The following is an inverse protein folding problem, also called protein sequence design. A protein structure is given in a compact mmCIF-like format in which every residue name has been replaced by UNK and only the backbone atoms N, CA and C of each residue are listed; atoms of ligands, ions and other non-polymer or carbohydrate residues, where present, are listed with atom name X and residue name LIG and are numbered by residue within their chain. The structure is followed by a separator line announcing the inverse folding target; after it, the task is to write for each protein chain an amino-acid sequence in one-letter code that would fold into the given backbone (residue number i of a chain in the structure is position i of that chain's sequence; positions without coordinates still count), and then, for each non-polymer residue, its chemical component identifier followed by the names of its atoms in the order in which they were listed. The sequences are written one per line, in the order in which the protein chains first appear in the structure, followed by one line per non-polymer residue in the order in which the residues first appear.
data_IF_856584795466
#
_entry.id   IF_856584795466
#
_cell.length_a   1.000
_cell.length_b   1.000
_cell.length_c   1.000
_cell.angle_alpha   90.00
_cell.angle_beta   90.00
_cell.angle_gamma   90.00
#
_symmetry.space_group_name_H-M   'P 1'
#
loop_
_entity.id
_entity.type
_entity.pdbx_description
1 polymer ?
#
# COMPACT_ATOMS: atom_id res chain seq x y z
N UNK A 1 11.51 -34.27 -13.78
CA UNK A 1 12.30 -33.46 -13.42
C UNK A 1 11.12 -32.23 -13.17
N UNK A 2 10.08 -32.68 -11.97
CA UNK A 2 9.63 -31.66 -11.80
C UNK A 2 10.00 -30.89 -10.46
N UNK A 3 10.37 -29.60 -11.24
CA UNK A 3 10.81 -28.30 -10.31
C UNK A 3 9.59 -27.63 -10.07
N UNK A 4 8.56 -28.28 -9.61
CA UNK A 4 7.41 -27.58 -9.18
C UNK A 4 8.10 -26.13 -8.15
N UNK A 5 8.82 -25.43 -8.44
CA UNK A 5 9.19 -24.09 -7.99
C UNK A 5 7.92 -23.79 -7.06
N UNK A 6 7.86 -23.79 -5.87
CA UNK A 6 7.01 -23.76 -4.50
C UNK A 6 7.02 -22.72 -4.26
N UNK A 7 6.29 -21.52 -5.60
CA UNK A 7 6.37 -19.95 -5.39
C UNK A 7 5.51 -19.86 -3.82
N UNK A 8 6.09 -19.34 -2.88
CA UNK A 8 5.84 -19.03 -1.50
C UNK A 8 5.29 -17.79 -1.38
N UNK A 9 3.71 -17.66 -1.62
CA UNK A 9 2.99 -16.83 -1.77
C UNK A 9 2.96 -15.85 -0.31
N UNK A 10 3.71 -15.38 0.20
CA UNK A 10 3.73 -14.31 1.20
C UNK A 10 2.57 -13.71 1.27
N UNK A 11 2.38 -13.85 2.76
CA UNK A 11 1.02 -12.75 2.72
C UNK A 11 1.33 -11.73 3.32
N UNK A 12 0.68 -10.61 2.75
CA UNK A 12 0.06 -9.19 3.03
C UNK A 12 0.40 -9.03 4.68
N UNK A 13 0.68 -8.28 5.32
CA UNK A 13 0.25 -7.78 6.62
C UNK A 13 -1.05 -7.83 7.09
N UNK A 14 -1.76 -6.86 6.31
CA UNK A 14 -3.21 -6.74 6.69
C UNK A 14 -3.85 -6.41 5.12
N UNK A 15 -5.23 -6.84 4.81
CA UNK A 15 -6.02 -6.53 4.24
C UNK A 15 -7.03 -6.14 4.97
N UNK A 16 -7.66 -4.53 4.34
CA UNK A 16 -8.79 -4.27 4.77
C UNK A 16 -9.40 -3.21 4.14
N UNK A 17 -10.69 -2.75 4.14
CA UNK A 17 -11.56 -1.60 3.33
C UNK A 17 -11.27 0.20 4.35
N UNK A 18 -11.10 0.98 3.99
CA UNK A 18 -11.46 1.98 4.20
C UNK A 18 -11.89 2.83 3.53
N UNK A 19 -12.57 4.18 4.46
CA UNK A 19 -13.48 5.41 3.64
C UNK A 19 -12.25 6.24 2.97
N UNK A 20 -13.09 6.81 2.32
CA UNK A 20 -11.96 8.18 1.57
C UNK A 20 -12.38 9.10 2.52
N UNK A 21 -11.70 10.07 3.93
CA UNK A 21 -11.90 11.03 4.75
C UNK A 21 -12.06 12.06 3.91
N UNK A 22 -12.41 13.53 4.14
CA UNK A 22 -12.17 14.53 3.78
C UNK A 22 -10.41 15.01 4.11
N UNK A 23 -10.08 16.24 2.83
CA UNK A 23 -8.71 16.20 2.64
C UNK A 23 -8.00 15.27 2.09
N UNK A 24 -8.42 14.04 1.52
CA UNK A 24 -7.81 12.87 1.05
C UNK A 24 -7.30 12.34 1.88
N UNK A 25 -7.63 12.09 3.02
CA UNK A 25 -7.36 11.03 3.86
C UNK A 25 -7.85 10.08 3.86
N UNK A 26 -7.04 9.02 4.32
CA UNK A 26 -7.95 7.27 4.81
C UNK A 26 -7.19 6.80 6.22
N UNK A 27 -7.83 6.38 6.92
CA UNK A 27 -7.32 5.90 8.38
C UNK A 27 -7.06 4.41 8.42
N UNK A 28 -6.00 4.42 8.72
CA UNK A 28 -5.35 2.84 9.04
C UNK A 28 -6.19 1.73 10.34
N UNK A 29 -7.05 1.11 10.61
CA UNK A 29 -8.11 0.43 11.24
C UNK A 29 -7.10 0.16 13.01
N UNK A 30 -7.49 0.63 13.86
CA UNK A 30 -7.25 0.48 15.34
C UNK A 30 -6.42 -0.68 15.82
N UNK A 31 -6.77 -1.84 15.39
CA UNK A 31 -6.54 -3.08 15.68
C UNK A 31 -5.42 -3.06 15.27
N UNK A 32 -5.28 -3.00 13.49
CA UNK A 32 -4.16 -3.34 12.54
C UNK A 32 -3.18 -2.52 12.91
N UNK A 33 -3.00 -1.29 13.42
CA UNK A 33 -2.03 -0.63 14.12
C UNK A 33 -1.45 -1.03 15.36
N UNK A 34 -2.26 -1.81 16.27
CA UNK A 34 -2.00 -2.49 17.42
C UNK A 34 -1.28 -4.00 17.33
N UNK A 35 -1.51 -4.42 15.94
CA UNK A 35 -1.48 -6.12 15.80
C UNK A 35 0.26 -5.71 14.95
N UNK A 36 0.46 -4.57 14.65
CA UNK A 36 2.15 -4.28 13.66
C UNK A 36 2.45 -3.40 14.39
N UNK A 37 2.01 -2.78 16.18
CA UNK A 37 3.16 -1.79 16.10
C UNK A 37 3.41 -0.25 15.63
N UNK A 38 1.99 -0.03 14.59
CA UNK A 38 2.16 1.31 13.66
C UNK A 38 1.55 2.43 14.57
N UNK A 39 3.15 3.53 14.59
CA UNK A 39 2.90 4.59 15.91
C UNK A 39 2.69 5.53 14.50
N UNK A 40 2.05 7.04 15.50
CA UNK A 40 2.57 8.52 14.15
C UNK A 40 4.37 8.39 14.23
N UNK A 41 4.40 9.06 13.09
CA UNK A 41 5.59 9.59 12.52
C UNK A 41 6.33 8.05 11.58
N UNK A 42 5.45 7.04 11.55
CA UNK A 42 6.19 5.79 11.20
C UNK A 42 5.45 6.17 9.44
N UNK A 43 6.00 4.99 8.82
CA UNK A 43 6.00 4.81 7.52
C UNK A 43 5.51 3.86 7.12
N UNK A 44 4.74 3.51 6.34
CA UNK A 44 3.44 2.23 5.64
C UNK A 44 3.75 1.97 4.32
N UNK A 45 4.09 1.12 3.32
CA UNK A 45 3.87 0.90 2.38
C UNK A 45 2.67 -0.03 2.18
N UNK A 46 1.82 0.48 1.04
CA UNK A 46 0.14 -0.38 1.00
C UNK A 46 -0.09 -0.55 -0.95
N UNK A 47 -0.98 -1.15 -0.98
CA UNK A 47 -1.43 -1.25 -2.32
C UNK A 47 -2.86 -0.59 -2.36
N UNK A 48 -3.24 0.59 -2.24
CA UNK A 48 -4.48 0.61 -2.59
C UNK A 48 -5.29 0.22 -4.13
N UNK A 49 -6.74 -0.46 -3.94
CA UNK A 49 -7.25 -0.85 -4.67
C UNK A 49 -8.51 0.26 -4.67
N UNK A 50 -8.73 0.95 -6.05
CA UNK A 50 -9.96 1.43 -5.88
C UNK A 50 -11.12 0.14 -6.58
N UNK A 51 -11.84 0.09 -6.38
CA UNK A 51 -13.19 -1.03 -6.33
C UNK A 51 -14.09 -1.04 -7.20
N UNK A 52 -15.11 -1.28 -8.04
CA UNK A 52 -16.14 -1.42 -8.98
C UNK A 52 -16.91 -2.82 -8.57
N UNK A 53 -17.79 -3.23 -8.14
CA UNK A 53 -18.48 -4.91 -8.02
C UNK A 53 -17.37 -5.21 -7.24
N UNK A 54 -16.96 -4.99 -6.43
CA UNK A 54 -15.62 -5.98 -5.89
C UNK A 54 -14.46 -5.85 -6.27
N UNK A 55 -14.43 -5.76 -7.73
CA UNK A 55 -13.49 -6.25 -8.45
C UNK A 55 -12.57 -4.78 -8.47
N UNK A 56 -10.82 -4.60 -8.22
CA UNK A 56 -10.30 -3.44 -8.61
C UNK A 56 -9.97 -3.07 -9.79
N UNK A 57 -10.39 -2.00 -9.86
CA UNK A 57 -10.36 -0.90 -11.68
C UNK A 57 -9.34 -0.31 -11.30
N UNK A 58 -8.54 -0.13 -10.39
CA UNK A 58 -7.23 0.43 -10.27
C UNK A 58 -6.45 0.39 -9.20
N UNK A 59 -5.21 0.26 -9.70
CA UNK A 59 -4.19 0.19 -7.95
C UNK A 59 -2.95 1.12 -7.37
N UNK A 60 -2.34 1.29 -6.99
CA UNK A 60 -1.07 2.31 -6.73
C UNK A 60 -0.66 1.56 -5.90
N UNK A 61 0.66 1.43 -5.69
CA UNK A 61 1.81 1.00 -5.15
C UNK A 61 2.02 2.42 -4.05
N UNK A 62 2.33 2.63 -2.34
CA UNK A 62 1.61 4.40 -1.87
C UNK A 62 2.86 3.96 -0.90
N UNK A 63 3.40 4.81 -0.92
CA UNK A 63 4.44 5.19 0.40
C UNK A 63 3.46 6.32 1.41
N UNK A 64 2.77 6.22 2.63
CA UNK A 64 1.61 6.75 3.37
C UNK A 64 3.04 7.14 5.18
N UNK A 65 2.59 8.72 4.90
CA UNK A 65 3.75 8.78 6.39
C UNK A 65 2.11 8.71 7.10
N UNK A 66 2.28 7.66 8.40
CA UNK A 66 1.21 7.77 9.37
C UNK A 66 1.05 9.00 10.23
N UNK A 67 -0.06 9.60 10.64
CA UNK A 67 -0.08 10.38 11.17
C UNK A 67 -0.83 10.08 12.88
N UNK A 68 -0.83 11.43 13.34
CA UNK A 68 -1.81 11.19 14.83
C UNK A 68 -3.02 10.04 14.52
N UNK A 69 -3.24 9.09 15.19
CA UNK A 69 -4.62 8.40 15.44
C UNK A 69 -4.95 7.57 14.50
N UNK A 70 -3.55 7.00 13.58
CA UNK A 70 -3.73 5.95 12.61
C UNK A 70 -3.88 7.08 11.08
N UNK A 71 -4.04 7.98 11.12
CA UNK A 71 -4.81 9.10 9.72
C UNK A 71 -3.34 9.16 8.95
N UNK A 72 -3.96 8.98 7.45
CA UNK A 72 -2.93 8.81 6.47
C UNK A 72 -3.27 9.76 5.59
N UNK A 73 -2.31 11.12 5.12
CA UNK A 73 -3.13 11.93 3.79
C UNK A 73 -2.49 11.09 2.80
N UNK A 74 -3.38 11.38 1.98
CA UNK A 74 -3.41 10.68 0.42
C UNK A 74 -2.34 11.94 -0.60
N UNK A 75 -1.88 11.64 -1.26
CA UNK A 75 -1.16 12.73 -2.46
C UNK A 75 -2.21 13.26 -3.27
N UNK A 76 -2.33 14.36 -3.42
CA UNK A 76 -3.42 15.07 -4.43
C UNK A 76 -3.26 14.23 -5.92
N UNK A 77 -2.37 14.31 -6.18
CA UNK A 77 -1.98 13.32 -7.99
C UNK A 77 -2.60 11.70 -7.58
N UNK A 78 -2.20 10.89 -6.75
CA UNK A 78 -2.75 9.75 -6.55
C UNK A 78 -4.65 9.82 -6.53
N UNK A 79 -4.98 10.52 -5.82
CA UNK A 79 -6.68 11.00 -5.30
C UNK A 79 -7.08 11.37 -6.83
N UNK A 80 -6.39 12.33 -7.40
CA UNK A 80 -6.63 12.47 -8.97
C UNK A 80 -7.02 11.41 -9.95
N UNK A 81 -5.53 10.55 -10.11
CA UNK A 81 -5.39 9.67 -11.10
C UNK A 81 -6.17 8.15 -10.57
N UNK A 82 -6.80 8.00 -9.15
CA UNK A 82 -7.10 7.22 -9.02
C UNK A 82 -8.78 7.07 -9.18
N UNK A 83 -8.88 8.57 -9.22
CA UNK A 83 -10.31 9.08 -9.32
C UNK A 83 -11.15 8.70 -7.68
N UNK A 84 -10.47 9.08 -6.99
CA UNK A 84 -11.11 9.42 -5.72
C UNK A 84 -12.07 10.07 -4.96
N UNK A 85 -12.98 10.03 -4.37
CA UNK A 85 -14.05 11.00 -3.81
C UNK A 85 -13.95 10.84 -2.34
N UNK A 86 -14.47 12.15 -1.61
CA UNK A 86 -14.97 11.68 -0.32
C UNK A 86 -15.96 10.39 0.01
N UNK A 87 -15.27 9.86 1.05
CA UNK A 87 -17.15 8.81 1.34
C UNK A 87 -16.85 7.31 0.91
N UNK A 88 -15.76 7.57 -0.60
CA UNK A 88 -15.54 6.25 -1.08
C UNK A 88 -14.75 5.28 -0.62
N UNK A 89 -15.18 3.96 -0.52
CA UNK A 89 -14.56 2.95 -0.10
C UNK A 89 -13.20 2.35 -0.56
N UNK A 90 -12.08 2.03 -0.50
CA UNK A 90 -11.39 1.37 -0.93
C UNK A 90 -10.61 0.47 -0.52
N UNK A 91 -9.94 -0.61 -1.02
CA UNK A 91 -9.30 -1.97 -0.56
C UNK A 91 -7.75 -1.19 -0.47
N UNK A 92 -7.17 -1.73 1.15
CA UNK A 92 -6.16 -1.43 0.98
C UNK A 92 -5.59 -2.57 1.60
N UNK A 93 -4.27 -2.97 0.87
CA UNK A 93 -2.94 -4.23 1.54
C UNK A 93 -2.28 -3.45 1.96
N UNK A 94 -1.79 -4.03 3.08
CA UNK A 94 -0.93 -3.65 4.17
C UNK A 94 0.66 -4.57 3.97
N UNK A 95 1.53 -3.63 3.01
CA UNK A 95 2.68 -4.70 2.93
C UNK A 95 3.97 -4.37 3.97
N UNK A 96 4.26 -3.60 3.99
CA UNK A 96 5.56 -3.16 5.64
C UNK A 96 5.09 -1.90 6.14
N UNK A 97 5.75 -2.03 7.29
CA UNK A 97 5.83 -0.67 8.04
C UNK A 97 7.26 -0.50 8.60
N UNK A 98 7.47 0.40 8.51
CA UNK A 98 9.10 1.15 8.66
C UNK A 98 9.01 2.61 9.72
N UNK A 99 9.26 2.23 11.06
CA UNK A 99 9.49 2.78 11.82
C UNK A 99 10.76 3.72 12.24
N UNK A 100 11.88 3.79 11.34
CA UNK A 100 12.57 4.74 11.01
C UNK A 100 12.45 5.70 10.02
N UNK A 101 13.24 6.79 10.46
CA UNK A 101 13.19 7.78 8.94
C UNK A 101 13.67 7.68 7.63
N UNK A 102 14.95 6.25 8.07
CA UNK A 102 15.82 5.95 6.76
C UNK A 102 14.45 5.26 5.97
N UNK A 103 14.04 5.34 4.97
CA UNK A 103 13.26 4.63 4.38
C UNK A 103 13.91 3.97 3.40
N UNK A 104 14.67 2.27 3.74
CA UNK A 104 14.98 1.95 3.12
C UNK A 104 14.01 0.53 2.07
N UNK A 105 13.83 1.37 0.97
CA UNK A 105 12.47 0.49 0.08
C UNK A 105 13.17 -0.72 -0.22
N UNK A 106 13.33 -1.55 0.35
CA UNK A 106 13.40 -3.31 0.29
C UNK A 106 12.34 -4.23 -0.06
N UNK A 107 11.99 -4.95 -1.00
CA UNK A 107 10.93 -5.56 -1.98
C UNK A 107 10.32 -4.65 -2.75
N UNK A 108 10.85 -3.74 -3.12
CA UNK A 108 10.09 -2.82 -4.62
C UNK A 108 10.48 -3.31 -5.64
N UNK A 109 10.03 -3.65 -7.03
CA UNK A 109 10.71 -3.75 -7.75
C UNK A 109 11.80 -2.60 -8.72
N UNK A 110 12.95 -2.83 -9.13
CA UNK A 110 13.89 -1.63 -9.82
C UNK A 110 13.23 -0.95 -10.74
N UNK A 111 12.59 -1.42 -11.75
CA UNK A 111 12.08 -0.64 -12.55
C UNK A 111 10.70 0.44 -11.79
N UNK A 112 10.35 0.54 -10.73
CA UNK A 112 9.79 1.14 -9.82
C UNK A 112 10.16 1.50 -8.98
N UNK A 113 11.28 1.54 -8.27
CA UNK A 113 11.85 2.16 -6.89
C UNK A 113 12.26 3.80 -7.34
N UNK A 114 12.36 4.26 -8.32
CA UNK A 114 13.16 5.35 -8.35
C UNK A 114 11.76 6.61 -8.43
N UNK A 115 10.95 6.24 -9.34
CA UNK A 115 9.10 6.69 -8.92
C UNK A 115 8.74 6.62 -7.60
N UNK A 116 8.82 5.48 -7.18
CA UNK A 116 8.14 6.02 -5.56
C UNK A 116 9.08 6.33 -4.73
N UNK A 117 10.38 6.65 -4.75
CA UNK A 117 11.26 7.54 -3.79
C UNK A 117 10.65 8.71 -4.46
N UNK A 118 10.78 9.12 -5.77
CA UNK A 118 10.35 10.40 -6.03
C UNK A 118 8.93 11.14 -5.72
N UNK A 119 8.29 10.41 -5.88
CA UNK A 119 6.44 10.75 -5.35
C UNK A 119 6.34 9.83 -4.54
N UNK A 120 6.87 9.27 -3.92
CA UNK A 120 5.92 8.51 -2.63
C UNK A 120 4.85 7.22 -3.00
N UNK A 121 4.71 7.02 -4.79
CA UNK A 121 3.85 6.53 -5.24
C UNK A 121 3.97 5.65 -6.53
N UNK A 122 3.40 4.85 -7.53
CA UNK A 122 3.43 3.79 -8.41
C UNK A 122 2.10 3.98 -9.02
N UNK A 123 1.69 4.05 -10.39
CA UNK A 123 0.32 3.28 -10.64
C UNK A 123 0.92 1.56 -10.99
N UNK A 124 0.23 0.94 -10.56
CA UNK A 124 0.14 -0.73 -11.30
C UNK A 124 -1.03 -1.20 -11.88
N UNK A 125 -0.09 -1.93 -13.11
CA UNK A 125 -1.25 -2.67 -13.96
C UNK A 125 -1.16 -4.32 -12.52
N UNK A 126 -2.40 -5.15 -12.89
CA UNK A 126 -1.83 -6.54 -12.49
C UNK A 126 -1.33 -7.46 -12.26
N UNK A 127 -0.39 -7.57 -13.53
CA UNK A 127 0.82 -7.89 -13.40
C UNK A 127 1.73 -7.43 -12.59
N UNK A 128 2.03 -6.40 -12.28
CA UNK A 128 3.02 -6.05 -11.66
C UNK A 128 2.91 -5.58 -10.29
N UNK A 129 1.36 -5.63 -9.77
CA UNK A 129 0.85 -5.71 -8.63
C UNK A 129 1.27 -6.53 -8.02
N UNK A 130 1.04 -8.28 -9.27
CA UNK A 130 1.04 -9.57 -8.56
C UNK A 130 2.91 -9.79 -8.49
N UNK A 131 3.51 -9.31 -9.13
CA UNK A 131 4.85 -9.37 -9.22
C UNK A 131 5.46 -8.77 -7.85
N UNK A 132 4.55 -7.44 -7.16
CA UNK A 132 5.21 -7.05 -5.89
C UNK A 132 4.53 -8.02 -4.77
N UNK A 133 3.57 -8.70 -4.79
CA UNK A 133 3.31 -9.46 -3.83
C UNK A 133 4.25 -11.08 -4.23
N UNK A 134 4.58 -10.99 -4.78
CA UNK A 134 5.54 -12.56 -4.86
C UNK A 134 7.15 -11.90 -4.21
N UNK A 135 7.35 -11.00 -4.88
CA UNK A 135 8.50 -10.50 -4.36
C UNK A 135 8.99 -9.54 -3.56
N UNK A 136 8.15 -8.92 -2.85
CA UNK A 136 8.23 -7.77 -1.33
C UNK A 136 9.15 -8.40 -0.55
N UNK A 137 8.99 -9.69 0.19
CA UNK A 137 9.82 -10.33 1.50
C UNK A 137 10.34 -11.46 1.19
N UNK A 138 11.42 -11.61 0.39
CA UNK A 138 12.12 -12.51 0.30
C UNK A 138 13.44 -11.85 1.22
N UNK A 139 13.62 -12.27 2.50
CA UNK A 139 15.26 -11.23 3.27
C UNK A 139 15.52 -13.07 4.33
#
# INVERSE_FOLDING_TARGET
MDSSDNIELIEPLAKFHTRVLSQNRITLPKETREVYSINAKDYVIVILRKLRNSEPIKRALVILRVSSQGVTPLPVELVRKLNLSKGEIIEVILLKVIHTPQILIEGIPPNIVGEVHAKGFVFLDPSLEREIMLHSFRQ
#
